data_IF_012533356807
#
_entry.id   IF_012533356807
#
_cell.length_a   1.000
_cell.length_b   1.000
_cell.length_c   1.000
_cell.angle_alpha   90.00
_cell.angle_beta   90.00
_cell.angle_gamma   90.00
#
_symmetry.space_group_name_H-M   'P 1'
#
loop_
_entity.id
_entity.type
_entity.pdbx_description
1 polymer ?
#
# COMPACT_ATOMS: atom_id res chain seq x y z
N UNK A 1 22.07 4.06 18.05
CA UNK A 1 21.11 5.07 17.02
C UNK A 1 20.23 4.06 16.41
N UNK A 2 18.96 3.35 16.64
CA UNK A 2 18.39 2.03 16.20
C UNK A 2 18.30 2.16 14.90
N UNK A 3 18.78 1.14 14.13
CA UNK A 3 17.63 0.57 13.01
C UNK A 3 16.15 1.21 12.65
N UNK A 4 15.80 2.05 11.56
CA UNK A 4 14.78 2.44 11.19
C UNK A 4 13.97 1.46 10.69
N UNK A 5 12.82 1.17 11.13
CA UNK A 5 12.09 0.30 10.18
C UNK A 5 11.80 0.66 8.90
N UNK A 6 11.12 -0.96 8.43
CA UNK A 6 11.09 -0.74 7.12
C UNK A 6 10.21 0.34 6.68
N UNK A 7 8.77 0.25 7.31
CA UNK A 7 7.62 1.54 7.14
C UNK A 7 8.63 3.03 7.14
N UNK A 8 9.07 3.03 8.34
CA UNK A 8 9.81 4.31 8.16
C UNK A 8 10.67 4.71 6.69
N UNK A 9 11.68 3.46 6.67
CA UNK A 9 12.32 3.63 5.49
C UNK A 9 11.43 3.74 4.43
N UNK A 10 10.44 3.10 4.06
CA UNK A 10 9.22 3.73 2.87
C UNK A 10 8.54 4.84 3.32
N UNK A 11 7.74 5.53 4.14
CA UNK A 11 7.98 6.46 4.35
C UNK A 11 8.96 8.25 3.64
N UNK A 12 10.45 7.63 4.23
CA UNK A 12 11.18 8.76 4.03
C UNK A 12 11.41 8.67 2.43
N UNK A 13 10.79 7.36 1.99
CA UNK A 13 11.78 6.94 0.68
C UNK A 13 10.77 8.15 -0.37
N UNK A 14 9.05 8.19 0.04
CA UNK A 14 8.20 8.33 -0.74
C UNK A 14 7.55 9.79 -0.43
N UNK A 15 8.55 10.62 0.29
CA UNK A 15 8.09 11.60 0.68
C UNK A 15 8.36 12.95 0.17
N UNK A 16 9.13 12.89 -0.80
CA UNK A 16 9.29 13.75 -2.03
C UNK A 16 8.41 13.62 -3.26
N UNK A 17 7.89 12.17 -3.30
CA UNK A 17 6.78 12.28 -4.57
C UNK A 17 5.88 13.42 -4.94
N UNK A 18 5.12 14.01 -6.46
CA UNK A 18 4.61 14.82 -5.96
C UNK A 18 3.22 13.86 -6.20
N UNK A 19 2.64 14.76 -5.42
CA UNK A 19 1.26 14.17 -4.73
C UNK A 19 -0.16 14.01 -5.75
N UNK A 20 -0.68 13.17 -6.45
CA UNK A 20 -1.55 13.16 -7.17
C UNK A 20 -3.05 12.75 -6.25
N UNK A 21 -3.62 13.85 -6.31
CA UNK A 21 -5.27 14.04 -4.99
C UNK A 21 -6.74 12.85 -5.77
N UNK A 22 -5.89 11.92 -6.63
CA UNK A 22 -6.54 10.51 -7.27
C UNK A 22 -6.77 9.91 -6.03
N UNK A 23 -8.07 8.44 -6.21
CA UNK A 23 -7.75 7.18 -5.76
C UNK A 23 -7.54 5.96 -6.35
N UNK A 24 -6.71 4.93 -6.26
CA UNK A 24 -5.99 4.75 -6.23
C UNK A 24 -5.80 3.25 -5.75
N UNK A 25 -6.32 1.94 -6.30
CA UNK A 25 -6.42 1.07 -5.93
C UNK A 25 -4.64 -0.11 -5.68
N UNK A 26 -4.47 -0.44 -5.17
CA UNK A 26 -3.26 -1.39 -5.13
C UNK A 26 -3.81 -2.52 -4.77
N UNK A 27 -3.78 -3.58 -5.82
CA UNK A 27 -3.92 -4.98 -5.76
C UNK A 27 -2.44 -5.77 -5.46
N UNK A 28 -2.64 -6.27 -4.51
CA UNK A 28 -1.38 -7.61 -3.93
C UNK A 28 -1.43 -9.02 -4.19
N UNK A 29 -0.70 -9.41 -4.62
CA UNK A 29 -1.12 -11.27 -4.71
C UNK A 29 0.29 -11.23 -4.12
N UNK A 30 0.12 -12.34 -3.17
CA UNK A 30 1.59 -13.48 -2.73
C UNK A 30 1.29 -15.10 -2.96
N UNK A 31 1.89 -15.01 -4.37
CA UNK A 31 2.22 -16.65 -4.65
C UNK A 31 2.53 -17.46 -4.29
N UNK A 32 1.90 -18.21 -3.42
CA UNK A 32 1.52 -18.89 -2.26
C UNK A 32 2.01 -21.07 -2.04
N UNK A 33 3.02 -21.07 -1.67
CA UNK A 33 3.25 -22.77 -1.17
C UNK A 33 3.16 -22.50 0.35
N UNK A 34 3.78 -21.51 1.24
CA UNK A 34 4.42 -21.37 2.34
C UNK A 34 3.79 -19.79 3.37
N UNK A 35 2.43 -20.75 3.90
CA UNK A 35 1.78 -20.18 5.05
C UNK A 35 1.03 -18.91 4.57
N UNK A 36 0.45 -18.16 3.83
CA UNK A 36 0.34 -16.80 3.88
C UNK A 36 0.63 -16.01 3.68
N UNK A 37 -0.10 -14.68 3.70
CA UNK A 37 0.28 -13.34 4.13
C UNK A 37 1.20 -13.04 5.14
N UNK A 38 2.41 -12.88 5.35
CA UNK A 38 3.15 -12.66 6.66
C UNK A 38 2.32 -11.59 7.64
N UNK A 39 2.68 -11.63 8.68
CA UNK A 39 1.80 -10.69 10.00
C UNK A 39 2.91 -9.91 10.04
N UNK A 40 3.80 -9.19 10.07
CA UNK A 40 4.85 -8.33 9.43
C UNK A 40 4.03 -7.19 8.53
N UNK A 41 4.06 -7.94 7.16
CA UNK A 41 3.45 -6.96 6.41
C UNK A 41 2.00 -6.04 7.25
N UNK A 42 1.11 -6.70 7.51
CA UNK A 42 0.05 -5.88 7.90
C UNK A 42 0.44 -5.18 9.28
N UNK A 43 1.42 -5.01 9.56
CA UNK A 43 1.69 -4.58 11.28
C UNK A 43 2.64 -2.76 10.07
N UNK A 44 3.23 -3.28 9.56
CA UNK A 44 3.98 -2.26 9.06
C UNK A 44 2.49 -1.69 8.02
N UNK A 45 1.84 -2.24 7.53
CA UNK A 45 1.04 -1.86 6.60
C UNK A 45 0.32 -0.67 7.56
N UNK A 46 -0.34 -1.07 8.34
CA UNK A 46 -1.05 -0.32 9.59
C UNK A 46 0.08 1.10 10.34
N UNK A 47 0.99 0.84 10.41
CA UNK A 47 1.78 1.98 10.55
C UNK A 47 1.37 2.99 9.62
N UNK A 48 1.36 2.31 8.10
CA UNK A 48 1.47 3.43 7.33
C UNK A 48 -0.08 3.81 7.04
N UNK A 49 -0.79 3.21 7.44
CA UNK A 49 -2.84 3.72 7.27
C UNK A 49 -2.89 4.58 8.40
N UNK A 50 -1.79 4.58 9.54
CA UNK A 50 -2.24 5.49 10.61
C UNK A 50 -1.59 6.79 10.01
N UNK A 51 -1.21 7.17 8.77
CA UNK A 51 -0.23 8.45 8.65
C UNK A 51 -1.01 8.60 7.27
N UNK A 52 -1.61 8.03 6.17
CA UNK A 52 -2.18 8.17 5.45
C UNK A 52 -3.81 7.80 5.39
N UNK A 53 -4.28 7.82 4.02
CA UNK A 53 -6.10 7.74 4.15
C UNK A 53 -6.02 6.88 3.16
N UNK A 54 -5.76 5.25 3.82
CA UNK A 54 -5.86 4.04 3.11
C UNK A 54 -7.14 3.26 3.86
N UNK A 55 -7.38 2.58 3.36
CA UNK A 55 -8.43 1.45 3.13
C UNK A 55 -8.77 -0.06 2.95
N UNK A 56 -8.54 -0.49 3.53
CA UNK A 56 -8.81 -2.05 2.93
C UNK A 56 -10.29 -2.38 2.64
N UNK A 57 -10.17 -2.40 1.53
CA UNK A 57 -11.71 -2.72 0.51
C UNK A 57 -12.12 -4.57 0.72
N UNK A 58 -11.10 -4.97 0.40
CA UNK A 58 -11.21 -6.75 0.44
C UNK A 58 -9.60 -7.23 0.83
N UNK A 59 -9.71 -8.63 1.47
CA UNK A 59 -7.82 -9.46 0.95
C UNK A 59 -7.74 -8.80 -0.25
N UNK A 60 -6.57 -8.62 -0.12
CA UNK A 60 -5.43 -8.09 -1.36
C UNK A 60 -6.36 -7.05 -2.04
N UNK A 61 -6.79 -6.53 -1.80
CA UNK A 61 -7.30 -5.12 -2.04
C UNK A 61 -7.20 -3.95 -1.22
N UNK A 62 -6.49 -3.15 -1.31
CA UNK A 62 -6.31 -2.15 -0.84
C UNK A 62 -6.24 -0.12 -1.54
N UNK A 63 -7.16 0.22 -1.03
CA UNK A 63 -7.48 1.77 -1.54
C UNK A 63 -6.97 2.66 -1.12
N UNK A 64 -6.29 3.78 -2.10
CA UNK A 64 -5.50 4.87 -1.10
C UNK A 64 -5.77 6.25 -1.87
N UNK A 65 -6.22 7.26 -0.87
CA UNK A 65 -5.99 8.54 -1.68
C UNK A 65 -4.97 8.71 -1.61
N UNK A 66 -4.37 9.52 -2.95
CA UNK A 66 -3.30 9.92 -3.09
C UNK A 66 -1.94 9.42 -4.28
N UNK A 67 -1.08 9.44 -4.71
CA UNK A 67 -0.14 8.84 -5.15
C UNK A 67 0.73 8.01 -4.40
N UNK A 68 1.07 9.18 -3.36
CA UNK A 68 2.49 8.81 -2.28
C UNK A 68 1.73 7.05 -1.63
N UNK A 69 0.48 7.00 -1.15
CA UNK A 69 0.12 6.45 -0.36
C UNK A 69 0.23 5.32 -1.11
N UNK A 70 -0.69 4.91 -2.23
CA UNK A 70 -0.12 3.53 -3.11
C UNK A 70 0.68 2.66 -3.29
N UNK A 71 1.83 4.28 -3.60
CA UNK A 71 3.42 3.58 -4.03
C UNK A 71 4.02 3.40 -2.71
N UNK A 72 3.75 3.49 -1.31
CA UNK A 72 4.17 3.12 -0.01
C UNK A 72 3.29 1.71 0.20
N UNK A 73 1.88 1.60 0.12
CA UNK A 73 1.70 0.16 0.30
C UNK A 73 1.78 -0.62 -0.70
N UNK A 74 2.20 0.00 -1.99
CA UNK A 74 3.12 -1.20 -3.29
C UNK A 74 3.95 -1.50 -3.21
N UNK A 75 5.06 -0.46 -2.78
CA UNK A 75 6.45 -0.96 -2.18
C UNK A 75 6.80 -1.89 -1.01
N UNK A 76 5.57 -1.76 -0.02
CA UNK A 76 5.52 -2.58 1.16
C UNK A 76 5.14 -3.98 0.74
N UNK A 77 4.23 -4.12 -0.18
CA UNK A 77 4.02 -5.23 -0.07
C UNK A 77 4.89 -6.47 -1.50
N UNK A 78 5.39 -5.65 -2.33
CA UNK A 78 7.00 -5.63 -3.14
C UNK A 78 7.44 -6.22 -1.92
N UNK A 79 7.90 -5.26 -1.06
CA UNK A 79 9.30 -5.96 -0.44
C UNK A 79 9.07 -6.88 0.73
N UNK A 80 7.51 -7.47 0.66
CA UNK A 80 7.31 -8.70 1.17
C UNK A 80 7.12 -10.41 0.61
N UNK A 81 7.33 -9.78 -0.79
CA UNK A 81 6.87 -11.10 -2.09
C UNK A 81 5.87 -11.01 -2.84
N UNK A 82 5.01 -10.11 -2.49
CA UNK A 82 3.89 -9.88 -3.39
C UNK A 82 4.03 -9.51 -4.79
N UNK A 83 3.05 -10.11 -5.55
CA UNK A 83 3.24 -9.53 -6.95
C UNK A 83 1.82 -8.41 -6.62
N UNK A 84 2.62 -7.02 -7.21
CA UNK A 84 1.54 -5.84 -6.91
C UNK A 84 1.10 -4.85 -8.13
N UNK A 85 -0.09 -4.94 -8.26
CA UNK A 85 -0.69 -3.98 -9.64
C UNK A 85 -0.90 -2.35 -8.58
N UNK A 86 -1.26 -1.16 -9.38
CA UNK A 86 -1.75 -0.06 -9.07
C UNK A 86 -2.53 0.48 -9.70
N UNK A 87 -3.62 0.66 -9.89
CA UNK A 87 -5.14 1.40 -10.52
C UNK A 87 -5.13 2.77 -10.22
N UNK A 88 -5.31 3.47 -11.44
CA UNK A 88 -6.04 5.08 -10.72
C UNK A 88 -7.24 4.44 -11.25
N UNK A 89 -7.89 5.50 -10.18
CA UNK A 89 -9.76 5.13 -10.14
C UNK A 89 -9.62 6.34 -11.09
N UNK A 90 -10.27 6.71 -12.47
CA UNK A 90 -10.58 7.78 -12.88
C UNK A 90 -12.31 7.88 -12.76
N UNK A 91 -13.27 7.43 -13.02
CA UNK A 91 -13.73 7.76 -12.49
C UNK A 91 -14.17 6.84 -11.62
N UNK A 92 -15.28 7.27 -10.75
CA UNK A 92 -16.72 6.55 -10.05
C UNK A 92 -17.60 6.18 -11.00
N UNK A 93 -18.45 5.73 -11.85
CA UNK A 93 -19.81 5.61 -12.16
C UNK A 93 -20.89 6.18 -11.09
N UNK A 94 -20.79 7.03 -11.62
CA UNK A 94 -22.17 7.51 -10.70
C UNK A 94 -23.23 6.15 -10.89
N UNK A 95 -23.45 5.37 -10.05
CA UNK A 95 -24.33 3.78 -10.27
C UNK A 95 -24.03 2.79 -9.46
N UNK A 96 -24.70 2.69 -8.14
CA UNK A 96 -24.82 1.40 -7.43
C UNK A 96 -26.32 1.80 -7.44
#
# INVERSE_FOLDING_TARGET
MGRRSIAEAIVTKFEKIKEENHFFLVVYDFPGDQGGIPTRFYKNLEYIAQRYQIQRIQKSVIMCKGLKAAKMVAHLAYHYGANVKIFRICDAAAGI
#
